data_IF_795484537139
#
_entry.id   IF_795484537139
#
_cell.length_a   1.000
_cell.length_b   1.000
_cell.length_c   1.000
_cell.angle_alpha   90.00
_cell.angle_beta   90.00
_cell.angle_gamma   90.00
#
_symmetry.space_group_name_H-M   'P 1'
#
loop_
_entity.id
_entity.type
_entity.pdbx_description
1 polymer ?
#
# COMPACT_ATOMS: atom_id res chain seq x y z
N UNK A 1 17.59 -26.33 1.96
CA UNK A 1 17.51 -26.14 3.71
C UNK A 1 15.88 -25.68 4.11
N UNK A 2 15.72 -26.68 5.25
CA UNK A 2 14.28 -26.45 5.78
C UNK A 2 14.12 -24.81 6.24
N UNK A 3 13.06 -24.37 5.82
CA UNK A 3 12.05 -22.93 6.53
C UNK A 3 12.10 -23.83 7.96
N UNK A 4 12.37 -22.96 8.69
CA UNK A 4 11.51 -23.00 9.96
C UNK A 4 10.49 -22.00 10.21
N UNK A 5 8.96 -22.68 10.25
CA UNK A 5 8.25 -21.38 10.91
C UNK A 5 7.77 -20.84 12.07
N UNK A 6 8.50 -19.89 12.25
CA UNK A 6 8.18 -19.15 13.17
C UNK A 6 6.97 -18.93 13.71
N UNK A 7 6.25 -19.81 14.87
CA UNK A 7 4.80 -19.10 15.02
C UNK A 7 4.58 -17.52 15.83
N UNK A 8 3.60 -17.45 15.61
CA UNK A 8 3.13 -15.38 16.46
C UNK A 8 3.47 -15.26 17.28
N UNK A 9 3.77 -16.21 18.46
CA UNK A 9 4.24 -16.10 19.75
C UNK A 9 5.87 -15.92 19.63
N UNK A 10 6.58 -15.99 18.71
CA UNK A 10 8.40 -15.41 18.91
C UNK A 10 7.94 -14.34 18.28
N UNK A 11 7.15 -13.69 17.69
CA UNK A 11 7.59 -12.51 16.78
C UNK A 11 7.72 -11.32 18.11
N UNK A 12 7.44 -11.22 19.19
CA UNK A 12 7.00 -10.52 19.80
C UNK A 12 8.50 -10.23 21.00
N UNK A 13 9.26 -11.44 20.69
CA UNK A 13 10.70 -11.76 21.41
C UNK A 13 12.08 -11.10 20.37
N UNK A 14 11.52 -11.40 19.21
CA UNK A 14 12.41 -10.87 18.03
C UNK A 14 12.33 -9.56 17.97
N UNK A 15 11.35 -9.25 18.18
CA UNK A 15 11.23 -7.06 17.75
C UNK A 15 11.80 -6.52 19.56
N UNK A 16 11.88 -6.89 20.50
CA UNK A 16 12.63 -6.44 21.68
C UNK A 16 14.02 -6.50 21.20
N UNK A 17 14.46 -7.81 20.98
CA UNK A 17 16.06 -8.14 20.61
C UNK A 17 16.75 -7.42 19.81
N UNK A 18 16.08 -6.84 18.99
CA UNK A 18 16.74 -5.93 17.42
C UNK A 18 17.35 -4.47 18.47
N UNK A 19 17.84 -4.27 19.18
CA UNK A 19 18.39 -3.06 19.86
C UNK A 19 19.56 -3.01 20.60
N UNK A 20 20.79 -4.55 19.78
CA UNK A 20 22.00 -4.47 20.10
C UNK A 20 22.78 -3.61 18.66
N UNK A 21 23.47 -3.04 19.18
CA UNK A 21 24.08 -2.32 18.07
C UNK A 21 25.17 -3.15 17.53
N UNK A 22 25.22 -3.67 16.07
CA UNK A 22 26.52 -4.05 15.75
C UNK A 22 27.36 -3.28 15.11
N UNK A 23 28.54 -3.27 15.33
CA UNK A 23 29.78 -2.11 14.85
C UNK A 23 29.60 -2.44 13.46
N UNK A 24 30.27 -1.63 12.48
CA UNK A 24 30.47 -1.66 10.61
C UNK A 24 31.83 -2.07 10.67
N UNK A 25 32.02 -2.51 9.38
CA UNK A 25 32.84 -2.74 8.71
C UNK A 25 32.68 -2.14 7.41
N UNK A 26 34.11 -1.67 6.79
CA UNK A 26 33.47 -0.23 5.61
C UNK A 26 34.50 -1.12 4.96
N UNK A 27 33.77 -1.54 3.17
CA UNK A 27 34.43 -2.17 2.77
C UNK A 27 33.37 -1.21 0.74
N UNK A 28 34.42 -0.09 0.58
CA UNK A 28 34.18 0.76 -0.31
C UNK A 28 33.98 -0.43 -1.72
N UNK A 29 32.89 -0.39 -2.62
CA UNK A 29 33.30 -0.93 -4.26
C UNK A 29 32.27 0.15 -5.01
N UNK A 30 33.65 0.91 -5.55
CA UNK A 30 32.90 1.85 -6.82
C UNK A 30 32.54 1.03 -7.98
N UNK A 31 31.18 1.69 -8.26
CA UNK A 31 31.20 1.16 -10.09
C UNK A 31 30.70 2.79 -10.34
N UNK A 32 31.15 3.21 -11.17
CA UNK A 32 31.15 4.10 -11.97
C UNK A 32 30.61 3.91 -13.60
N UNK A 33 29.54 4.21 -14.15
CA UNK A 33 29.28 4.26 -15.25
C UNK A 33 28.26 5.87 -15.59
N UNK A 34 28.80 7.12 -16.19
CA UNK A 34 28.70 7.28 -17.56
C UNK A 34 27.73 8.39 -17.84
N UNK A 35 27.35 9.32 -18.81
CA UNK A 35 28.71 10.47 -19.38
C UNK A 35 27.34 11.42 -19.77
N UNK A 36 28.11 12.63 -18.95
CA UNK A 36 27.92 13.67 -19.96
C UNK A 36 28.84 14.67 -19.52
N UNK A 37 29.87 15.02 -20.73
CA UNK A 37 30.88 15.69 -20.90
C UNK A 37 30.54 16.86 -21.13
N UNK A 38 30.53 17.96 -20.15
CA UNK A 38 30.67 19.70 -21.16
C UNK A 38 32.40 20.15 -20.49
N UNK A 39 32.89 20.75 -21.50
CA UNK A 39 34.19 20.97 -21.41
C UNK A 39 34.70 22.25 -20.18
N UNK A 40 36.10 22.39 -19.90
CA UNK A 40 36.82 23.06 -19.16
C UNK A 40 36.62 24.69 -19.90
N UNK A 41 36.64 25.36 -18.69
CA UNK A 41 37.55 26.60 -18.40
C UNK A 41 37.33 27.08 -16.69
N UNK A 42 38.05 27.07 -16.15
CA UNK A 42 38.77 27.84 -14.94
C UNK A 42 38.73 28.49 -15.20
N UNK A 43 37.60 29.90 -14.83
CA UNK A 43 38.27 31.36 -14.33
C UNK A 43 37.17 32.01 -13.27
N UNK A 44 38.27 32.66 -12.64
CA UNK A 44 37.79 33.40 -11.30
C UNK A 44 36.53 34.40 -11.73
N UNK A 45 36.31 34.89 -10.29
CA UNK A 45 35.75 36.31 -10.35
C UNK A 45 34.10 36.77 -10.49
N UNK A 46 32.97 36.27 -9.26
CA UNK A 46 32.11 37.63 -9.50
C UNK A 46 30.95 38.26 -10.56
N UNK A 47 29.94 37.92 -10.37
CA UNK A 47 28.73 38.76 -10.23
C UNK A 47 27.52 38.03 -9.69
N UNK A 48 27.47 38.16 -8.45
CA UNK A 48 25.66 37.82 -7.81
C UNK A 48 24.85 38.45 -8.77
N UNK A 49 24.35 37.91 -9.69
CA UNK A 49 22.73 38.30 -10.07
C UNK A 49 21.83 37.50 -9.91
N UNK A 50 21.17 38.41 -9.00
CA UNK A 50 19.56 38.34 -8.49
C UNK A 50 19.02 37.78 -9.33
N UNK A 51 18.74 36.30 -9.73
CA UNK A 51 17.91 35.41 -10.27
C UNK A 51 16.50 35.54 -9.28
N UNK A 52 15.63 36.33 -10.10
CA UNK A 52 14.23 36.70 -9.32
C UNK A 52 13.77 35.35 -9.08
N UNK A 53 13.67 34.53 -7.56
CA UNK A 53 13.02 33.30 -7.31
C UNK A 53 11.64 33.71 -7.38
N UNK A 54 10.95 33.30 -8.05
CA UNK A 54 9.65 33.47 -8.00
C UNK A 54 8.84 31.86 -6.78
N UNK A 55 8.92 33.31 -5.45
CA UNK A 55 8.37 32.33 -4.44
C UNK A 55 6.63 32.43 -4.23
N UNK A 56 6.26 31.32 -3.96
CA UNK A 56 4.60 31.31 -4.13
C UNK A 56 4.88 31.20 -1.94
N UNK A 57 4.26 32.12 -1.44
CA UNK A 57 3.99 31.73 0.02
C UNK A 57 2.44 31.05 0.54
N UNK A 58 2.23 30.43 1.43
CA UNK A 58 1.29 30.10 1.92
C UNK A 58 0.37 31.24 2.68
N UNK A 59 -0.98 30.85 2.37
CA UNK A 59 -1.71 31.92 3.54
C UNK A 59 -1.31 32.10 4.79
N UNK A 60 -1.01 31.32 5.35
CA UNK A 60 -0.28 31.39 7.08
C UNK A 60 0.45 32.14 6.86
N UNK A 61 1.45 32.17 5.76
CA UNK A 61 3.01 32.70 5.66
C UNK A 61 4.18 31.77 6.17
N UNK A 62 3.90 31.01 6.78
CA UNK A 62 5.00 30.20 7.28
C UNK A 62 5.76 29.23 6.15
N UNK A 63 5.07 28.54 5.31
CA UNK A 63 5.65 27.69 4.43
C UNK A 63 5.85 28.79 2.53
N UNK A 64 6.94 29.03 2.32
CA UNK A 64 7.77 29.68 1.03
C UNK A 64 7.63 28.25 -0.24
N UNK A 65 7.11 27.98 -1.46
CA UNK A 65 7.70 27.33 -2.38
C UNK A 65 8.50 27.98 -2.98
N UNK A 66 9.34 27.44 -3.57
CA UNK A 66 10.34 27.90 -4.79
C UNK A 66 10.33 26.78 -5.59
N UNK A 67 10.52 27.29 -6.88
CA UNK A 67 10.85 26.26 -8.56
C UNK A 67 12.05 26.17 -7.93
N UNK A 68 13.38 26.43 -7.86
CA UNK A 68 14.33 25.80 -7.37
C UNK A 68 14.87 25.25 -6.08
N UNK A 69 15.25 24.55 -5.66
CA UNK A 69 15.98 24.44 -4.48
C UNK A 69 16.50 25.54 -4.02
N UNK A 70 16.49 25.89 -2.62
CA UNK A 70 17.60 26.82 -2.23
C UNK A 70 19.09 25.95 -1.99
N UNK A 71 19.76 26.79 -2.64
CA UNK A 71 20.95 26.75 -2.20
C UNK A 71 21.50 26.06 -0.62
N UNK A 72 21.51 24.38 -0.10
CA UNK A 72 22.35 24.27 0.72
C UNK A 72 23.51 24.72 1.50
N UNK A 73 24.15 25.24 2.06
CA UNK A 73 25.05 25.60 2.77
C UNK A 73 24.99 24.95 4.11
N UNK A 74 25.95 23.56 4.22
CA UNK A 74 26.40 22.44 5.45
C UNK A 74 25.60 21.16 5.16
N UNK A 75 25.90 20.73 5.93
CA UNK A 75 25.27 19.40 6.43
C UNK A 75 23.87 19.18 6.29
N UNK A 76 22.91 18.04 5.51
CA UNK A 76 22.07 17.75 5.90
C UNK A 76 21.22 17.68 7.30
N UNK A 77 20.41 18.51 8.11
CA UNK A 77 19.62 17.96 9.17
C UNK A 77 19.75 16.32 9.53
N UNK A 78 20.25 15.88 10.54
CA UNK A 78 20.12 14.39 11.05
C UNK A 78 18.79 14.13 10.85
N UNK A 79 17.72 14.96 11.13
CA UNK A 79 16.30 14.65 11.03
C UNK A 79 15.58 14.57 9.42
N UNK A 80 16.91 14.97 8.44
CA UNK A 80 16.28 14.76 6.86
C UNK A 80 17.08 13.99 6.23
N UNK A 81 17.97 13.08 7.23
CA UNK A 81 18.65 11.86 6.65
C UNK A 81 17.75 10.77 6.86
N UNK A 82 17.77 9.73 5.66
CA UNK A 82 16.79 8.42 5.51
C UNK A 82 17.86 7.58 6.24
N UNK A 83 17.46 7.23 7.36
CA UNK A 83 18.60 5.94 8.26
C UNK A 83 18.01 4.18 7.63
N UNK A 84 16.93 4.36 7.31
CA UNK A 84 15.86 3.18 6.22
C UNK A 84 16.48 3.13 5.17
N UNK A 85 16.86 1.91 4.44
CA UNK A 85 17.20 1.66 3.01
C UNK A 85 15.58 1.83 2.71
N UNK A 86 15.32 2.09 1.52
CA UNK A 86 13.98 1.77 0.79
C UNK A 86 13.97 0.88 0.45
N UNK A 87 12.97 -0.13 0.22
CA UNK A 87 12.72 -1.38 -0.10
C UNK A 87 11.50 -2.50 0.87
N UNK A 88 11.76 -3.71 -0.05
CA UNK A 88 10.99 -4.99 0.77
C UNK A 88 11.36 -4.85 1.93
N UNK A 89 11.03 -4.95 2.86
CA UNK A 89 11.54 -5.49 4.29
C UNK A 89 12.12 -6.92 4.14
N UNK A 90 12.82 -7.40 5.11
CA UNK A 90 13.35 -8.78 5.12
C UNK A 90 11.67 -10.00 5.61
N UNK A 91 11.29 -9.25 6.27
CA UNK A 91 9.23 -10.08 5.84
C UNK A 91 8.85 -10.19 5.05
N UNK A 92 9.21 -9.30 3.85
CA UNK A 92 8.42 -8.99 2.92
C UNK A 92 9.02 -10.14 2.07
N UNK A 93 10.61 -9.73 1.75
CA UNK A 93 11.51 -10.79 0.92
C UNK A 93 11.57 -12.81 1.56
N UNK A 94 11.48 -12.74 2.62
CA UNK A 94 10.90 -14.02 2.81
C UNK A 94 9.53 -14.94 2.97
N UNK A 95 8.50 -13.88 2.86
CA UNK A 95 7.70 -14.58 1.80
C UNK A 95 6.75 -14.05 0.18
N UNK A 96 7.94 -13.58 -0.53
CA UNK A 96 7.55 -13.35 -1.80
C UNK A 96 8.00 -14.45 -2.33
N UNK A 97 8.08 -15.50 -3.53
CA UNK A 97 8.57 -16.39 -3.86
C UNK A 97 7.85 -15.88 -5.72
N UNK A 98 6.67 -15.29 -5.82
CA UNK A 98 5.88 -15.47 -7.11
C UNK A 98 4.96 -14.07 -6.43
N UNK A 99 4.33 -13.83 -7.78
CA UNK A 99 3.73 -12.73 -8.24
C UNK A 99 2.00 -12.49 -7.02
N UNK A 100 1.83 -13.90 -6.87
CA UNK A 100 0.39 -14.70 -5.61
C UNK A 100 0.95 -13.64 -4.49
N UNK A 101 1.86 -14.58 -4.31
CA UNK A 101 2.63 -14.84 -2.96
C UNK A 101 2.95 -12.76 -2.43
N UNK A 102 3.06 -12.28 -3.53
CA UNK A 102 2.95 -10.53 -3.51
C UNK A 102 1.87 -10.42 -3.03
N UNK A 103 0.93 -10.67 -3.60
CA UNK A 103 -0.29 -9.83 -3.14
C UNK A 103 -0.97 -10.27 -2.37
N UNK A 104 -0.88 -11.89 -1.73
CA UNK A 104 -1.21 -12.31 -0.23
C UNK A 104 -0.43 -11.41 1.24
N UNK A 105 0.51 -10.62 0.66
CA UNK A 105 1.21 -9.70 1.60
C UNK A 105 0.16 -8.48 1.81
N UNK A 106 -0.36 -8.15 0.36
CA UNK A 106 -0.82 -7.06 0.72
C UNK A 106 -2.90 -7.31 0.93
N UNK A 107 -2.97 -8.48 0.76
CA UNK A 107 -4.25 -8.83 1.35
C UNK A 107 -4.45 -9.97 1.83
N UNK A 108 -3.80 -10.03 3.06
CA UNK A 108 -3.49 -11.77 3.83
C UNK A 108 -4.68 -12.46 4.17
N UNK A 109 -4.55 -14.01 4.39
CA UNK A 109 -5.91 -14.96 4.47
C UNK A 109 -6.67 -13.88 5.79
N UNK A 110 -5.89 -13.42 6.92
CA UNK A 110 -6.67 -12.78 7.84
C UNK A 110 -7.65 -11.74 7.24
N UNK A 111 -7.24 -11.28 6.93
CA UNK A 111 -8.38 -9.80 5.93
C UNK A 111 -9.28 -10.37 4.88
N UNK A 112 -8.80 -11.36 3.99
CA UNK A 112 -9.86 -11.98 3.22
C UNK A 112 -10.81 -12.71 4.58
N UNK A 113 -10.54 -13.45 5.81
CA UNK A 113 -11.29 -13.74 6.43
C UNK A 113 -12.31 -12.96 7.46
N UNK A 114 -12.09 -11.97 8.10
CA UNK A 114 -13.11 -10.41 8.11
C UNK A 114 -13.86 -10.64 7.01
N UNK A 115 -13.58 -10.54 6.00
CA UNK A 115 -14.28 -9.93 4.70
C UNK A 115 -15.41 -11.00 4.38
N UNK A 116 -15.01 -11.78 4.41
CA UNK A 116 -15.70 -13.46 4.10
C UNK A 116 -17.06 -13.57 5.39
N UNK A 117 -16.41 -13.71 6.41
CA UNK A 117 -17.15 -14.04 7.85
C UNK A 117 -18.55 -12.69 7.56
N UNK A 118 -18.09 -11.37 7.82
CA UNK A 118 -19.09 -10.40 7.75
C UNK A 118 -20.20 -10.36 6.64
N UNK A 119 -19.33 -10.28 5.03
CA UNK A 119 -20.49 -10.51 4.00
C UNK A 119 -21.63 -11.47 4.16
N UNK A 120 -20.55 -12.95 4.96
CA UNK A 120 -21.84 -14.15 4.92
C UNK A 120 -22.83 -13.62 6.03
N UNK A 121 -22.43 -13.32 6.88
CA UNK A 121 -23.62 -12.09 7.91
C UNK A 121 -24.33 -11.73 6.94
N UNK A 122 -24.08 -10.24 5.98
CA UNK A 122 -25.00 -9.71 4.84
C UNK A 122 -25.46 -10.47 4.36
N UNK A 123 -25.25 -11.48 4.17
CA UNK A 123 -25.61 -12.47 2.82
C UNK A 123 -26.84 -13.24 3.33
N UNK A 124 -26.45 -13.79 4.55
CA UNK A 124 -27.59 -14.48 5.38
C UNK A 124 -28.83 -13.44 5.42
N UNK A 125 -28.80 -12.30 5.75
CA UNK A 125 -29.49 -11.56 6.26
C UNK A 125 -30.20 -10.85 4.72
N UNK A 126 -29.52 -11.05 3.76
CA UNK A 126 -30.07 -10.42 2.19
C UNK A 126 -31.06 -11.26 1.63
N UNK A 127 -30.59 -12.44 1.71
CA UNK A 127 -30.62 -13.92 0.03
C UNK A 127 -31.41 -15.08 1.38
N UNK A 128 -31.42 -14.92 2.98
CA UNK A 128 -31.70 -15.67 4.08
C UNK A 128 -31.85 -17.75 3.23
N UNK A 129 -32.45 -18.40 3.03
CA UNK A 129 -32.05 -19.65 3.21
C UNK A 129 -31.49 -20.01 1.63
N UNK A 130 -31.25 -19.02 0.72
CA UNK A 130 -30.95 -19.01 -0.56
C UNK A 130 -29.49 -18.89 -0.51
N UNK A 131 -28.91 -17.95 0.27
CA UNK A 131 -27.62 -17.96 0.97
C UNK A 131 -26.80 -19.13 0.41
N UNK A 132 -25.76 -19.17 -0.13
CA UNK A 132 -24.79 -19.78 0.15
C UNK A 132 -23.35 -19.41 0.42
N UNK A 133 -22.47 -20.04 1.75
CA UNK A 133 -21.69 -19.02 2.08
C UNK A 133 -20.63 -18.73 1.07
N UNK A 134 -19.79 -17.85 1.27
CA UNK A 134 -19.09 -17.45 0.47
C UNK A 134 -17.77 -17.87 0.83
N UNK A 135 -16.78 -18.45 -0.40
CA UNK A 135 -15.70 -19.25 0.07
C UNK A 135 -14.32 -18.57 -0.19
N UNK A 136 -13.46 -18.42 0.03
CA UNK A 136 -12.16 -18.46 -0.36
C UNK A 136 -11.76 -17.98 -2.20
N UNK A 137 -12.43 -19.24 -2.38
CA UNK A 137 -12.14 -19.54 -4.39
C UNK A 137 -12.76 -18.67 -4.63
N UNK A 138 -14.16 -18.13 -4.53
CA UNK A 138 -14.88 -17.23 -5.09
C UNK A 138 -15.08 -15.95 -4.97
N UNK A 139 -14.40 -15.66 -3.64
CA UNK A 139 -14.27 -14.83 -2.91
C UNK A 139 -12.03 -13.84 -3.99
N UNK A 140 -11.92 -14.75 -3.95
CA UNK A 140 -10.29 -14.35 -4.85
C UNK A 140 -10.91 -14.51 -6.55
N UNK A 141 -12.22 -15.11 -7.05
CA UNK A 141 -12.01 -15.01 -8.56
C UNK A 141 -13.06 -13.52 -8.52
N UNK A 142 -13.69 -13.42 -7.39
CA UNK A 142 -14.30 -12.17 -7.14
C UNK A 142 -13.46 -11.16 -7.39
N UNK A 143 -11.92 -10.68 -6.64
CA UNK A 143 -11.26 -9.52 -6.03
C UNK A 143 -10.18 -9.74 -7.96
N UNK A 144 -10.01 -11.20 -8.50
CA UNK A 144 -9.43 -10.95 -9.96
C UNK A 144 -10.25 -10.73 -10.81
N UNK A 145 -11.31 -10.73 -10.95
CA UNK A 145 -12.30 -10.09 -11.83
C UNK A 145 -12.60 -8.37 -11.87
N UNK A 146 -12.18 -7.74 -10.39
CA UNK A 146 -12.21 -6.48 -10.04
C UNK A 146 -10.28 -6.22 -10.58
N UNK A 147 -9.54 -6.17 -10.24
CA UNK A 147 -8.24 -6.56 -11.10
C UNK A 147 -8.14 -6.27 -12.55
N UNK A 148 -8.81 -6.91 -13.27
CA UNK A 148 -9.16 -7.21 -14.61
C UNK A 148 -9.79 -6.25 -14.83
N UNK A 149 -10.91 -6.04 -14.26
CA UNK A 149 -11.37 -4.48 -15.03
C UNK A 149 -10.86 -3.11 -14.39
N UNK A 150 -9.77 -3.36 -14.11
CA UNK A 150 -8.45 -1.94 -13.74
C UNK A 150 -8.01 -2.13 -14.87
N UNK A 151 -7.15 -3.41 -15.55
CA UNK A 151 -6.22 -3.75 -16.21
C UNK A 151 -7.42 -2.85 -17.36
N UNK A 152 -7.84 -3.65 -17.91
CA UNK A 152 -9.18 -3.00 -19.39
C UNK A 152 -9.12 -1.94 -19.07
N UNK A 153 -8.95 -1.09 -18.37
CA UNK A 153 -9.46 0.18 -17.67
C UNK A 153 -11.42 0.27 -18.22
N UNK A 154 -12.09 -0.54 -17.29
CA UNK A 154 -13.41 -0.81 -17.54
C UNK A 154 -14.01 0.20 -17.19
N UNK A 155 -13.44 0.99 -16.54
CA UNK A 155 -13.99 2.59 -15.96
C UNK A 155 -15.11 2.86 -16.42
N UNK A 156 -15.96 2.62 -15.77
CA UNK A 156 -18.19 3.79 -16.43
C UNK A 156 -18.14 2.58 -17.69
N UNK A 157 -18.02 1.13 -17.83
CA UNK A 157 -18.66 0.14 -18.47
C UNK A 157 -19.31 -0.26 -18.09
N UNK A 158 -20.75 -0.44 -17.99
CA UNK A 158 -21.56 -1.72 -17.79
C UNK A 158 -21.08 -2.93 -17.38
N UNK A 159 -21.59 -3.65 -16.43
CA UNK A 159 -21.42 -4.73 -16.38
C UNK A 159 -22.20 -6.20 -16.58
N UNK A 160 -23.01 -5.62 -17.69
CA UNK A 160 -23.69 -6.07 -18.85
C UNK A 160 -22.98 -6.17 -19.94
N UNK A 161 -22.02 -4.84 -20.38
CA UNK A 161 -21.45 -5.27 -21.45
C UNK A 161 -20.10 -5.88 -21.10
N UNK A 162 -19.26 -5.93 -20.05
CA UNK A 162 -18.33 -6.48 -19.32
C UNK A 162 -18.54 -8.29 -20.41
N UNK A 163 -19.79 -8.43 -19.45
CA UNK A 163 -20.17 -10.03 -19.61
C UNK A 163 -21.55 -10.18 -20.68
N UNK A 164 -21.58 -9.53 -21.69
CA UNK A 164 -22.28 -10.15 -22.63
C UNK A 164 -21.26 -10.97 -23.83
N UNK A 165 -21.83 -11.63 -24.42
CA UNK A 165 -21.15 -13.25 -24.76
C UNK A 165 -20.61 -12.78 -26.45
N UNK A 166 -20.79 -11.91 -27.03
CA UNK A 166 -20.65 -11.32 -28.37
C UNK A 166 -19.39 -10.08 -28.02
N UNK A 167 -20.12 -9.57 -27.46
CA UNK A 167 -18.98 -7.85 -27.38
C UNK A 167 -18.69 -8.06 -26.16
N UNK A 168 -18.49 -8.38 -25.41
CA UNK A 168 -17.85 -8.37 -23.76
C UNK A 168 -16.50 -9.41 -23.72
N UNK A 169 -16.13 -9.43 -22.55
CA UNK A 169 -14.72 -10.21 -22.33
C UNK A 169 -14.55 -11.17 -22.00
N UNK A 170 -14.48 -12.62 -22.58
CA UNK A 170 -15.47 -14.29 -22.34
C UNK A 170 -14.33 -14.28 -20.86
N UNK A 171 -13.39 -13.85 -20.56
CA UNK A 171 -12.38 -14.29 -19.51
C UNK A 171 -13.83 -13.66 -18.46
N UNK A 172 -14.65 -12.76 -18.00
CA UNK A 172 -15.32 -12.59 -16.91
C UNK A 172 -16.54 -13.51 -17.01
N UNK A 173 -16.91 -13.98 -17.89
CA UNK A 173 -18.39 -14.69 -17.76
C UNK A 173 -17.60 -15.99 -17.58
N UNK A 174 -16.76 -16.88 -17.81
CA UNK A 174 -15.83 -17.74 -17.62
C UNK A 174 -15.22 -17.87 -16.12
N UNK A 175 -14.87 -16.88 -16.08
CA UNK A 175 -14.27 -16.70 -14.15
C UNK A 175 -16.11 -16.94 -13.51
N UNK A 176 -16.63 -16.25 -13.41
CA UNK A 176 -17.22 -16.11 -12.74
C UNK A 176 -18.81 -15.87 -13.54
N UNK A 177 -20.08 -16.26 -13.21
CA UNK A 177 -21.43 -15.51 -13.76
C UNK A 177 -21.70 -13.99 -13.44
N UNK A 178 -21.62 -13.19 -14.20
CA UNK A 178 -22.66 -11.92 -13.59
C UNK A 178 -23.40 -11.97 -12.95
N UNK A 179 -24.41 -12.92 -12.78
CA UNK A 179 -25.45 -12.70 -11.58
C UNK A 179 -24.72 -13.15 -10.18
N UNK A 180 -23.80 -13.90 -9.88
CA UNK A 180 -22.82 -14.29 -8.86
C UNK A 180 -22.28 -13.13 -8.53
N UNK A 181 -21.51 -12.04 -9.32
CA UNK A 181 -20.59 -10.84 -9.16
C UNK A 181 -21.59 -9.95 -8.70
N UNK A 182 -22.96 -10.16 -9.04
CA UNK A 182 -24.13 -8.58 -8.17
C UNK A 182 -23.98 -9.38 -7.38
N UNK A 183 -24.35 -10.38 -6.73
CA UNK A 183 -24.70 -11.10 -5.60
C UNK A 183 -23.70 -10.58 -4.68
N UNK A 184 -22.41 -11.21 -4.48
CA UNK A 184 -21.15 -10.73 -4.10
C UNK A 184 -21.24 -9.30 -3.53
N UNK A 185 -21.21 -8.19 -4.80
CA UNK A 185 -20.77 -6.61 -4.77
C UNK A 185 -22.17 -6.22 -4.11
N UNK A 186 -23.52 -7.24 -3.73
CA UNK A 186 -24.56 -6.62 -2.96
C UNK A 186 -24.28 -6.48 -1.36
N UNK A 187 -23.81 -8.06 -1.00
CA UNK A 187 -23.26 -7.95 0.44
C UNK A 187 -22.26 -7.61 1.00
N UNK A 188 -20.93 -7.99 0.25
CA UNK A 188 -19.36 -7.58 0.41
C UNK A 188 -19.74 -6.81 1.42
N UNK A 189 -18.92 -6.73 2.82
CA UNK A 189 -19.23 -6.10 3.97
C UNK A 189 -17.27 -6.45 4.95
N UNK A 190 -17.37 -4.90 4.99
CA UNK A 190 -15.67 -5.52 6.08
C UNK A 190 -16.13 -5.13 7.95
N UNK A 191 -17.21 -5.03 8.45
CA UNK A 191 -17.74 -4.79 9.59
C UNK A 191 -18.72 -5.71 9.87
N UNK A 192 -19.39 -5.89 10.89
CA UNK A 192 -20.65 -6.13 11.76
C UNK A 192 -21.64 -4.86 11.95
N UNK A 193 -22.68 -4.70 11.04
CA UNK A 193 -24.00 -3.93 10.89
C UNK A 193 -24.07 -4.05 12.34
N UNK A 194 -24.52 -4.75 12.84
CA UNK A 194 -25.42 -4.60 14.35
C UNK A 194 -24.90 -3.97 14.97
N UNK A 195 -23.38 -3.57 15.22
CA UNK A 195 -22.84 -2.64 16.04
C UNK A 195 -22.17 -1.86 15.70
N UNK A 196 -22.42 -1.73 14.13
CA UNK A 196 -21.83 -0.29 13.65
C UNK A 196 -22.39 1.11 14.40
N UNK A 197 -23.70 1.01 14.53
CA UNK A 197 -24.48 2.21 14.75
C UNK A 197 -24.12 2.73 15.73
N UNK A 198 -23.62 1.71 17.44
CA UNK A 198 -22.91 2.39 18.15
C UNK A 198 -21.70 3.03 18.20
N UNK A 199 -21.21 2.06 16.95
CA UNK A 199 -19.02 2.86 17.21
C UNK A 199 -19.12 3.65 16.32
N UNK A 200 -20.13 4.09 15.23
CA UNK A 200 -20.35 5.27 14.44
C UNK A 200 -20.28 6.43 15.00
N UNK A 201 -20.59 6.62 16.37
CA UNK A 201 -20.36 7.83 17.39
C UNK A 201 -19.44 8.27 17.49
N UNK A 202 -18.13 7.58 17.74
CA UNK A 202 -16.72 7.69 18.07
C UNK A 202 -16.28 7.96 16.82
N UNK A 203 -16.27 6.74 15.84
CA UNK A 203 -15.48 6.34 14.92
C UNK A 203 -16.29 6.75 13.32
N UNK A 204 -16.36 7.64 12.47
CA UNK A 204 -16.97 7.35 11.36
C UNK A 204 -16.73 6.58 10.59
N UNK A 205 -15.40 6.34 10.61
CA UNK A 205 -14.81 5.15 9.74
C UNK A 205 -15.23 3.38 9.97
N UNK A 206 -15.99 3.22 11.23
CA UNK A 206 -16.29 1.81 11.82
C UNK A 206 -16.51 0.98 10.78
N UNK A 207 -17.18 1.51 9.35
CA UNK A 207 -17.46 0.30 8.43
C UNK A 207 -16.43 -0.37 8.01
N UNK A 208 -14.72 0.23 8.34
CA UNK A 208 -13.83 -0.46 7.45
C UNK A 208 -12.39 -0.54 8.62
N UNK A 209 -13.03 -0.01 9.40
CA UNK A 209 -11.61 0.12 10.79
C UNK A 209 -11.20 -0.66 11.13
N UNK A 210 -11.68 -1.98 11.28
CA UNK A 210 -10.63 -3.43 12.00
C UNK A 210 -9.84 -3.57 10.20
N UNK A 211 -10.79 -3.79 9.41
CA UNK A 211 -9.94 -4.49 8.20
C UNK A 211 -8.84 -3.00 7.75
N UNK A 212 -8.91 -2.19 7.90
CA UNK A 212 -8.00 -1.04 7.88
C UNK A 212 -6.95 -1.28 8.47
N UNK A 213 -6.70 -0.95 9.60
CA UNK A 213 -5.87 -1.45 10.74
C UNK A 213 -5.30 -2.60 10.58
N UNK A 214 -5.50 -3.88 10.33
CA UNK A 214 -4.26 -5.04 10.01
C UNK A 214 -4.50 -4.66 8.71
N UNK A 215 -4.41 -4.35 7.82
CA UNK A 215 -4.53 -3.90 6.22
C UNK A 215 -2.83 -2.82 6.29
N UNK A 216 -3.41 -2.05 7.91
CA UNK A 216 -2.04 -1.16 7.49
C UNK A 216 -0.79 -1.72 8.36
N UNK A 217 -1.15 -2.42 9.34
CA UNK A 217 0.02 -3.18 9.85
C UNK A 217 0.32 -4.43 9.41
N UNK A 218 -0.20 -5.35 8.30
CA UNK A 218 0.31 -5.97 7.41
C UNK A 218 1.10 -5.37 6.40
N UNK A 219 1.16 -3.73 6.11
CA UNK A 219 1.73 -2.85 4.85
C UNK A 219 3.26 -2.70 5.37
N UNK A 220 3.24 -2.69 6.51
CA UNK A 220 3.69 -1.70 7.55
C UNK A 220 5.37 -2.73 7.97
N UNK A 221 4.51 -3.95 8.10
CA UNK A 221 5.27 -4.49 8.33
C UNK A 221 6.21 -5.09 6.94
N UNK A 222 5.87 -5.41 5.57
CA UNK A 222 6.11 -5.31 4.25
C UNK A 222 7.23 -4.60 3.67
N UNK A 223 7.35 -3.34 3.99
CA UNK A 223 8.13 -1.84 3.54
C UNK A 223 8.10 -1.29 4.21
N UNK A 224 9.78 -0.33 4.39
CA UNK A 224 10.85 -0.16 5.44
C UNK A 224 9.67 1.57 4.96
N UNK A 225 8.56 1.66 4.91
CA UNK A 225 7.63 3.40 4.38
C UNK A 225 7.52 4.06 5.58
N UNK A 226 7.64 3.43 7.09
CA UNK A 226 7.62 4.35 8.37
C UNK A 226 8.56 5.56 8.59
N UNK A 227 9.61 5.69 8.08
CA UNK A 227 10.29 6.90 7.88
C UNK A 227 10.02 7.84 7.75
N UNK A 228 9.41 7.40 6.20
CA UNK A 228 9.27 8.48 5.33
C UNK A 228 7.87 9.48 5.44
N UNK A 229 7.24 8.76 6.11
CA UNK A 229 5.79 9.41 6.73
C UNK A 229 5.60 10.34 7.94
N UNK A 230 6.52 9.31 8.97
CA UNK A 230 6.96 10.08 10.13
C UNK A 230 7.77 11.09 10.44
N UNK A 231 8.91 11.02 9.40
CA UNK A 231 9.14 12.59 8.72
C UNK A 231 8.52 13.73 8.24
N UNK A 232 7.44 13.32 7.23
CA UNK A 232 6.50 14.68 6.85
C UNK A 232 5.13 14.93 8.21
N UNK A 233 5.11 13.87 9.07
CA UNK A 233 4.19 14.48 10.28
C UNK A 233 4.98 15.34 11.36
N UNK A 234 6.18 15.25 11.54
CA UNK A 234 6.58 16.23 12.73
C UNK A 234 6.97 17.43 11.75
N UNK A 235 6.54 17.74 11.01
CA UNK A 235 6.52 19.02 9.92
C UNK A 235 5.64 20.02 9.65
N UNK A 236 4.40 19.52 10.53
CA UNK A 236 3.01 20.15 10.53
C UNK A 236 2.64 20.45 11.86
#
# INVERSE_FOLDING_TARGET
MRTRFIPENELVVLLNASDSEEEVSEEENHTSDDSFQRTSESDSYTSDSDIERYNVQSEDKKITWSEKPFPQHGRASCANILKSTPGPTRYAICRVDNVRSSFEIILNTNLKDIVLKMSNIEGRRVYGDNWEDLDIITFDAYISILLLAGVYRSRGESTKSLWNSETGRPIFSATMPLKTFHCISRVLRFDDKSDRRARRADDKLAAIRDFWEQWVMGLTAASAIQDIISSVREKN
#
